data_IF_345952511651
#
_entry.id   IF_345952511651
#
_cell.length_a   1.000
_cell.length_b   1.000
_cell.length_c   1.000
_cell.angle_alpha   90.00
_cell.angle_beta   90.00
_cell.angle_gamma   90.00
#
_symmetry.space_group_name_H-M   'P 1'
#
loop_
_entity.id
_entity.type
_entity.pdbx_description
1 polymer ?
#
# COMPACT_ATOMS: atom_id res chain seq x y z
N UNK A 1 0.59 20.21 -26.88
CA UNK A 1 0.33 20.80 -25.17
C UNK A 1 0.14 19.08 -25.08
N UNK A 2 1.68 18.84 -24.29
CA UNK A 2 2.13 17.27 -23.31
C UNK A 2 0.57 16.97 -22.80
N UNK A 3 0.45 15.44 -23.27
CA UNK A 3 -0.39 14.68 -21.98
C UNK A 3 0.05 13.83 -21.81
N UNK A 4 0.02 13.62 -20.45
CA UNK A 4 0.52 12.16 -19.45
C UNK A 4 -0.37 11.27 -19.99
N UNK A 5 0.46 10.45 -20.46
CA UNK A 5 -0.38 9.21 -20.80
C UNK A 5 0.00 8.14 -20.16
N UNK A 6 0.30 8.04 -18.71
CA UNK A 6 0.97 6.99 -17.78
C UNK A 6 1.81 7.64 -16.64
N UNK A 7 0.73 7.86 -15.52
CA UNK A 7 1.23 8.02 -13.65
C UNK A 7 0.68 7.21 -13.04
N UNK A 8 2.04 6.92 -12.51
CA UNK A 8 2.62 6.19 -11.08
C UNK A 8 2.74 6.82 -10.13
N UNK A 9 2.28 6.47 -8.47
CA UNK A 9 2.77 7.16 -7.67
C UNK A 9 3.23 6.23 -6.60
N UNK A 10 4.04 5.82 -5.88
CA UNK A 10 4.41 5.04 -5.32
C UNK A 10 5.09 5.03 -3.86
N UNK A 11 5.52 4.26 -2.87
CA UNK A 11 6.14 4.19 -2.10
C UNK A 11 6.63 2.14 -1.88
N UNK A 12 8.04 2.59 -1.50
CA UNK A 12 8.66 1.42 -2.13
C UNK A 12 9.48 1.46 -0.69
N UNK A 13 10.18 0.18 -0.41
CA UNK A 13 11.60 -0.18 0.48
C UNK A 13 10.47 -0.13 1.81
N UNK A 14 9.31 -0.40 1.84
CA UNK A 14 8.73 -0.09 3.40
C UNK A 14 9.20 -2.25 3.51
N UNK A 15 9.94 -1.72 4.85
CA UNK A 15 10.61 -3.47 6.04
C UNK A 15 9.21 -3.44 6.37
N UNK A 16 8.57 -4.71 6.43
CA UNK A 16 8.30 -4.84 7.71
C UNK A 16 8.75 -6.06 8.79
N UNK A 17 8.79 -6.14 9.76
CA UNK A 17 9.23 -7.23 10.91
C UNK A 17 8.38 -7.46 11.71
N UNK A 18 7.92 -8.68 11.92
CA UNK A 18 6.96 -9.52 12.40
C UNK A 18 6.99 -10.67 13.08
N UNK A 19 7.09 -10.49 14.32
CA UNK A 19 7.32 -11.54 15.06
C UNK A 19 5.96 -12.30 15.46
N UNK A 20 5.54 -13.53 15.39
CA UNK A 20 4.57 -14.18 16.27
C UNK A 20 5.55 -15.04 17.04
N UNK A 21 5.21 -15.20 18.62
CA UNK A 21 5.80 -15.78 19.51
C UNK A 21 4.42 -16.59 19.87
N UNK A 22 4.70 -17.68 20.38
CA UNK A 22 3.77 -19.00 20.75
C UNK A 22 4.07 -19.30 21.70
N UNK A 23 3.00 -19.24 22.85
CA UNK A 23 3.63 -18.79 24.51
C UNK A 23 3.47 -20.42 24.83
N UNK A 24 2.85 -21.65 23.95
CA UNK A 24 3.04 -22.80 24.37
C UNK A 24 4.07 -23.47 24.12
N UNK A 25 4.49 -23.25 23.36
CA UNK A 25 5.75 -23.75 22.56
C UNK A 25 7.49 -22.89 22.99
N UNK A 26 7.22 -21.92 23.27
CA UNK A 26 8.21 -20.65 23.38
C UNK A 26 8.51 -20.77 21.92
N UNK A 27 8.30 -20.79 20.89
CA UNK A 27 8.80 -20.79 19.95
C UNK A 27 8.44 -19.55 18.92
N UNK A 28 9.51 -18.81 18.42
CA UNK A 28 8.96 -17.48 18.23
C UNK A 28 9.43 -17.65 16.43
N UNK A 29 8.52 -16.69 15.49
CA UNK A 29 8.72 -17.02 14.39
C UNK A 29 8.50 -15.92 14.23
N UNK A 30 9.78 -15.43 13.23
CA UNK A 30 9.93 -14.15 12.37
C UNK A 30 9.62 -14.29 11.15
N UNK A 31 8.71 -12.68 10.89
CA UNK A 31 8.72 -13.00 9.29
C UNK A 31 8.95 -11.67 9.06
N UNK A 32 10.12 -11.58 8.07
CA UNK A 32 10.55 -10.27 7.29
C UNK A 32 10.38 -10.27 5.97
N UNK A 33 9.53 -8.89 5.52
CA UNK A 33 9.32 -9.03 4.03
C UNK A 33 9.45 -7.46 3.93
N UNK A 34 9.39 -7.28 2.51
CA UNK A 34 9.72 -5.85 1.77
C UNK A 34 8.27 -5.94 0.67
N UNK A 35 7.79 -4.72 1.26
CA UNK A 35 6.51 -4.04 0.27
C UNK A 35 7.35 -3.08 -0.55
N UNK A 36 6.26 -2.83 -1.57
CA UNK A 36 6.20 -1.43 -2.26
C UNK A 36 4.83 -1.47 -2.92
N UNK A 37 3.99 -0.21 -2.33
CA UNK A 37 2.72 -0.09 -3.32
C UNK A 37 2.74 0.81 -4.07
N UNK A 38 2.25 0.73 -5.41
CA UNK A 38 2.00 1.61 -6.53
C UNK A 38 0.69 1.98 -7.15
N UNK A 39 -0.08 2.98 -7.09
CA UNK A 39 -1.41 3.30 -7.63
C UNK A 39 -0.88 4.09 -8.53
N UNK A 40 -2.07 3.41 -9.66
CA UNK A 40 -2.03 3.90 -11.11
C UNK A 40 -3.19 4.31 -11.16
N UNK A 41 -3.56 5.76 -11.25
CA UNK A 41 -4.84 6.59 -12.27
C UNK A 41 -5.24 7.31 -11.45
N UNK A 42 -5.82 8.42 -11.87
CA UNK A 42 -6.71 9.95 -11.10
C UNK A 42 -5.38 11.01 -10.41
N UNK A 43 -4.02 10.46 -11.39
CA UNK A 43 -2.67 11.59 -10.37
C UNK A 43 -2.51 12.78 -11.97
N UNK A 44 -3.10 12.59 -13.04
CA UNK A 44 -3.00 13.10 -14.04
C UNK A 44 -3.07 14.62 -13.51
N UNK A 45 -4.31 15.42 -13.20
CA UNK A 45 -4.19 16.41 -12.65
C UNK A 45 -3.22 17.47 -11.61
N UNK A 46 -2.65 16.66 -10.71
CA UNK A 46 -1.55 16.52 -9.83
C UNK A 46 -0.31 16.90 -10.53
N UNK A 47 -0.10 16.43 -12.11
CA UNK A 47 1.02 16.93 -12.64
C UNK A 47 0.92 17.94 -14.05
N UNK A 48 -0.42 18.36 -13.95
CA UNK A 48 -1.08 19.66 -14.85
C UNK A 48 -1.46 20.94 -14.03
N UNK A 49 -1.71 20.80 -12.73
CA UNK A 49 -2.68 21.62 -12.43
C UNK A 49 -2.22 22.06 -10.97
N UNK A 50 -1.15 21.03 -10.17
CA UNK A 50 -1.04 21.23 -9.03
C UNK A 50 -1.79 21.08 -8.05
N UNK A 51 -3.09 19.66 -8.33
CA UNK A 51 -3.99 19.84 -7.39
C UNK A 51 -3.25 18.44 -6.59
N UNK A 52 -2.91 18.89 -5.01
CA UNK A 52 -1.84 18.31 -4.08
C UNK A 52 -3.19 17.20 -3.58
N UNK A 53 -4.91 17.49 -3.90
CA UNK A 53 -5.84 17.01 -3.06
C UNK A 53 -5.73 15.66 -3.41
N UNK A 54 -5.47 14.97 -4.15
CA UNK A 54 -5.59 13.79 -5.36
C UNK A 54 -4.63 12.63 -4.56
N UNK A 55 -3.35 13.70 -4.21
CA UNK A 55 -2.39 12.93 -3.62
C UNK A 55 -2.36 12.00 -2.52
N UNK A 56 -2.73 11.16 -2.15
CA UNK A 56 -1.89 10.32 -1.05
C UNK A 56 -0.97 10.52 -0.17
N UNK A 57 -0.83 11.28 0.70
CA UNK A 57 0.65 11.39 1.15
C UNK A 57 1.36 10.38 1.29
N UNK A 58 2.64 10.10 0.89
CA UNK A 58 3.85 9.13 0.70
C UNK A 58 3.69 8.10 1.93
N UNK A 59 3.83 9.37 3.24
CA UNK A 59 3.80 9.13 4.61
C UNK A 59 2.54 7.78 5.01
N UNK A 60 1.69 8.69 4.88
CA UNK A 60 -0.18 7.86 5.20
C UNK A 60 0.15 6.60 4.57
N UNK A 61 0.45 6.13 3.70
CA UNK A 61 0.53 4.79 2.85
C UNK A 61 1.64 3.63 3.59
N UNK A 62 3.08 4.11 4.15
CA UNK A 62 3.28 3.54 4.91
C UNK A 62 3.35 3.55 6.40
N UNK A 63 2.38 4.20 7.01
CA UNK A 63 1.71 3.65 8.11
C UNK A 63 0.68 2.91 7.94
N UNK A 64 -0.26 3.34 6.80
CA UNK A 64 -1.22 2.42 6.61
C UNK A 64 -0.85 0.76 6.12
N UNK A 65 0.21 0.66 5.52
CA UNK A 65 0.79 -0.98 5.56
C UNK A 65 1.27 -0.89 7.14
N UNK A 66 1.78 -0.10 7.84
CA UNK A 66 1.74 -0.88 9.37
C UNK A 66 1.08 -1.46 10.06
N UNK A 67 0.44 -0.93 9.79
CA UNK A 67 -1.56 -0.87 10.67
C UNK A 67 -1.72 -1.78 9.99
N UNK A 68 -2.00 -2.56 8.72
CA UNK A 68 -2.69 -3.62 8.57
C UNK A 68 -1.54 -4.77 8.50
N UNK A 69 -0.34 -4.60 8.14
CA UNK A 69 0.69 -5.44 9.23
C UNK A 69 0.71 -6.19 10.71
N UNK A 70 0.08 -4.84 11.55
CA UNK A 70 -0.15 -5.29 12.52
C UNK A 70 -1.96 -6.26 12.81
N UNK A 71 -2.60 -5.88 12.00
CA UNK A 71 -3.82 -6.54 11.83
C UNK A 71 -4.67 -8.37 11.46
N UNK A 72 -3.24 -7.93 10.16
CA UNK A 72 -3.53 -9.33 9.54
C UNK A 72 -2.19 -10.32 9.35
N UNK A 73 -2.12 -11.30 9.11
CA UNK A 73 -1.10 -12.26 8.86
C UNK A 73 -0.46 -11.53 7.76
N UNK A 74 1.20 -11.59 8.14
CA UNK A 74 1.89 -10.96 7.19
C UNK A 74 2.28 -12.43 6.17
N UNK A 75 2.34 -13.88 6.40
CA UNK A 75 2.29 -15.03 5.72
C UNK A 75 1.37 -15.52 5.34
N UNK A 76 0.96 -16.15 4.44
CA UNK A 76 1.59 -16.09 2.84
C UNK A 76 1.55 -14.34 2.42
N UNK A 77 2.92 -14.04 1.60
CA UNK A 77 3.11 -12.56 1.08
C UNK A 77 1.82 -12.66 -0.17
N UNK A 78 1.26 -13.28 -0.15
CA UNK A 78 0.33 -13.15 -1.43
C UNK A 78 -1.20 -12.50 -0.41
N UNK A 79 -1.46 -13.59 0.19
CA UNK A 79 -2.62 -13.18 0.82
C UNK A 79 -2.32 -12.05 1.62
N UNK A 80 -1.23 -11.36 2.09
CA UNK A 80 -1.51 -9.88 2.42
C UNK A 80 -0.93 -8.75 1.35
N UNK A 81 -0.50 -9.11 0.32
CA UNK A 81 -0.74 -8.46 -0.88
C UNK A 81 -2.55 -8.12 -1.74
N UNK A 82 -3.18 -9.17 -1.62
CA UNK A 82 -4.71 -9.01 -1.69
C UNK A 82 -4.94 -8.26 -0.83
N UNK A 83 -5.09 -8.50 1.03
CA UNK A 83 -5.75 -7.42 1.23
C UNK A 83 -5.07 -5.76 1.28
N UNK A 84 -4.09 -5.74 1.49
CA UNK A 84 -3.39 -4.42 0.77
C UNK A 84 -4.09 -4.10 -0.44
N UNK A 85 -3.97 -4.44 -1.34
CA UNK A 85 -5.24 -4.37 -3.09
C UNK A 85 -6.18 -3.83 -2.47
N UNK A 86 -7.40 -4.56 -1.73
CA UNK A 86 -8.50 -4.13 -1.37
C UNK A 86 -9.37 -3.55 -0.72
N UNK A 87 -8.44 -2.88 0.46
CA UNK A 87 -8.16 -1.63 1.21
C UNK A 87 -7.61 -0.44 0.35
N UNK A 88 -6.74 -0.36 -0.01
CA UNK A 88 -6.42 0.59 -1.25
C UNK A 88 -7.39 1.21 -2.55
N UNK A 89 -8.15 -0.05 -2.70
CA UNK A 89 -9.31 0.22 -3.56
C UNK A 89 -10.70 0.27 -3.43
N UNK A 90 -10.62 0.11 -1.95
CA UNK A 90 -12.22 0.47 -1.37
C UNK A 90 -12.28 1.36 -0.36
N UNK A 91 -10.87 1.98 0.28
CA UNK A 91 -11.16 3.08 1.22
C UNK A 91 -10.24 3.93 0.20
N UNK A 92 -9.21 4.28 -1.04
CA UNK A 92 -9.52 5.39 -1.90
C UNK A 92 -10.51 5.57 -2.53
N UNK A 93 -10.52 7.15 -2.49
CA UNK A 93 -11.54 7.91 -3.42
C UNK A 93 -10.76 7.60 -4.84
N UNK A 94 -10.54 6.31 -5.56
CA UNK A 94 -9.80 6.50 -6.84
C UNK A 94 -11.13 5.52 -7.05
N UNK A 95 -12.00 6.11 -7.78
CA UNK A 95 -12.88 5.85 -8.62
C UNK A 95 -12.71 5.36 -9.91
N UNK A 96 -11.68 4.13 -9.70
CA UNK A 96 -12.09 3.36 -10.91
C UNK A 96 -13.24 3.82 -11.83
N UNK A 97 -13.28 4.41 -12.69
CA UNK A 97 -14.41 5.08 -13.74
C UNK A 97 -13.85 3.73 -14.76
N UNK A 98 -14.76 2.55 -14.59
CA UNK A 98 -14.97 1.77 -15.47
C UNK A 98 -16.01 2.90 -16.44
N UNK A 99 -15.29 3.25 -17.31
CA UNK A 99 -16.40 3.79 -18.57
C UNK A 99 -15.41 3.51 -19.73
#
# INVERSE_FOLDING_TARGET
MALVNSSRYWKDNIRIFKVKRDEETGVQIVVKIKIGVRLKDAINSSYTQDDISIIIAINAMKILVYAKAKENPVSPPELFGCVLGDHFMENTLIQVVQK
#
